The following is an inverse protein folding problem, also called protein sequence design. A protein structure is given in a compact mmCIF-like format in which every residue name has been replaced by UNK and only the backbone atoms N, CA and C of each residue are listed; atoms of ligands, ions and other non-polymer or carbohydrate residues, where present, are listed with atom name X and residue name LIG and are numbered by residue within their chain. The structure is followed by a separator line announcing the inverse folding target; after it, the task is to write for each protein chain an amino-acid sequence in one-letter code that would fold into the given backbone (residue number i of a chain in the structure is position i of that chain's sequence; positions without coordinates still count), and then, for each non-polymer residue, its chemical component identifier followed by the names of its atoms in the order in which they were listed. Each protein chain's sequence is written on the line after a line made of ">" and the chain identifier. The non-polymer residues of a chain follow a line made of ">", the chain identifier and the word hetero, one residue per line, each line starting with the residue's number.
data_IF_824601172537
#
_entry.id   IF_824601172537
#
_cell.length_a   1.000
_cell.length_b   1.000
_cell.length_c   1.000
_cell.angle_alpha   90.00
_cell.angle_beta   90.00
_cell.angle_gamma   90.00
#
_symmetry.space_group_name_H-M   'P 1'
#
loop_
_entity.id
_entity.type
_entity.pdbx_description
1 polymer ?
#
# COMPACT_ATOMS: atom_id res chain seq x y z
N UNK A 1 -0.22 32.36 -2.98
CA UNK A 1 0.08 30.59 -3.07
C UNK A 1 1.01 29.52 -3.49
N UNK A 2 1.87 30.07 -4.40
CA UNK A 2 2.93 29.65 -5.04
C UNK A 2 4.17 29.33 -4.35
N UNK A 3 4.44 30.51 -3.94
CA UNK A 3 5.07 30.46 -2.43
C UNK A 3 5.70 29.47 -1.67
N UNK A 4 4.58 29.06 -0.90
CA UNK A 4 3.76 28.18 0.56
C UNK A 4 4.49 27.06 0.05
N UNK A 5 3.47 26.71 -1.50
CA UNK A 5 3.67 25.41 -1.97
C UNK A 5 5.50 25.09 -2.02
N UNK A 6 6.15 25.77 -2.64
CA UNK A 6 7.62 25.88 -2.90
C UNK A 6 8.14 25.57 -1.84
N UNK A 7 8.19 26.57 -0.68
CA UNK A 7 8.67 26.52 0.41
C UNK A 7 8.78 25.13 0.89
N UNK A 8 7.40 24.58 1.34
CA UNK A 8 6.97 23.44 1.86
C UNK A 8 7.94 21.99 1.04
N UNK A 9 7.77 22.18 -0.13
CA UNK A 9 8.16 21.48 -0.92
C UNK A 9 9.74 21.48 -0.89
N UNK A 10 10.73 22.26 -0.53
CA UNK A 10 11.77 22.56 -0.32
C UNK A 10 12.27 22.14 1.20
N UNK A 11 11.34 22.18 2.37
CA UNK A 11 11.71 21.83 3.33
C UNK A 11 11.21 20.17 3.16
N UNK A 12 10.29 20.09 2.71
CA UNK A 12 10.41 18.46 2.29
C UNK A 12 11.65 17.61 1.83
N UNK A 13 12.19 18.01 0.57
CA UNK A 13 13.13 17.71 0.44
C UNK A 13 14.33 17.92 1.01
N UNK A 14 14.79 18.91 1.46
CA UNK A 14 15.49 18.73 2.63
C UNK A 14 15.20 17.44 3.79
N UNK A 15 14.45 17.04 4.18
CA UNK A 15 14.43 16.28 5.20
C UNK A 15 14.37 14.98 4.71
N UNK A 16 13.94 14.38 3.19
CA UNK A 16 14.05 13.22 2.30
C UNK A 16 15.55 13.06 2.84
N UNK A 17 16.49 14.16 2.15
CA UNK A 17 18.05 13.98 1.78
C UNK A 17 18.46 13.68 3.03
N UNK A 18 18.46 14.77 3.94
CA UNK A 18 18.67 14.50 5.16
C UNK A 18 18.65 12.57 5.38
N UNK A 19 17.31 12.28 5.79
CA UNK A 19 16.84 10.73 5.70
C UNK A 19 17.30 9.55 4.94
N UNK A 20 17.34 10.00 3.60
CA UNK A 20 17.83 9.35 2.49
C UNK A 20 18.94 9.60 1.58
N UNK A 21 19.03 10.45 1.40
CA UNK A 21 20.20 10.99 0.85
C UNK A 21 21.75 10.34 0.53
N UNK A 22 22.15 10.33 1.99
CA UNK A 22 23.64 9.07 2.20
C UNK A 22 23.27 7.36 1.28
N UNK A 23 21.73 7.41 1.81
CA UNK A 23 21.79 5.68 1.20
C UNK A 23 21.49 5.90 -0.44
N UNK A 24 21.27 6.58 -1.04
CA UNK A 24 21.50 7.38 -2.41
C UNK A 24 22.77 7.73 -2.82
N UNK A 25 23.50 8.27 -1.88
CA UNK A 25 25.15 8.39 -2.58
C UNK A 25 25.60 7.57 -2.25
N UNK A 26 25.27 6.23 -1.37
CA UNK A 26 25.79 4.78 -1.50
C UNK A 26 25.97 4.33 -3.14
N UNK A 27 24.60 3.53 -3.35
CA UNK A 27 23.77 3.32 -4.85
C UNK A 27 22.87 3.99 -4.77
N UNK A 28 22.65 4.34 -6.34
CA UNK A 28 20.74 4.37 -6.65
C UNK A 28 20.04 3.47 -6.30
N UNK A 29 20.40 2.47 -6.81
CA UNK A 29 19.72 1.31 -6.64
C UNK A 29 19.51 0.79 -4.81
N UNK A 30 20.48 1.03 -4.07
CA UNK A 30 20.66 0.78 -2.68
C UNK A 30 19.31 1.62 -2.09
N UNK A 31 19.67 3.34 -2.15
CA UNK A 31 18.91 4.16 -2.14
C UNK A 31 17.04 3.97 -2.48
N UNK A 32 17.15 3.54 -2.83
CA UNK A 32 15.41 3.26 -3.73
C UNK A 32 14.76 1.93 -3.01
N UNK A 33 15.95 1.13 -2.96
CA UNK A 33 15.63 -0.50 -1.91
C UNK A 33 15.01 0.25 -0.85
N UNK A 34 15.48 0.93 0.25
CA UNK A 34 15.55 1.54 1.35
C UNK A 34 14.64 2.21 1.64
N UNK A 35 14.33 3.31 0.80
CA UNK A 35 12.99 4.34 0.75
C UNK A 35 11.86 2.88 0.35
N UNK A 36 11.75 2.79 -0.48
CA UNK A 36 10.85 1.81 -0.63
C UNK A 36 10.31 0.51 0.46
N UNK A 37 11.55 -0.08 1.71
CA UNK A 37 11.41 -0.27 3.06
C UNK A 37 10.76 0.36 3.85
N UNK A 38 11.24 1.45 3.85
CA UNK A 38 10.63 2.28 5.22
C UNK A 38 9.27 2.92 4.84
N UNK A 39 9.16 3.48 3.55
CA UNK A 39 7.77 3.97 3.47
C UNK A 39 7.06 2.55 3.31
N UNK A 40 7.40 1.36 3.02
CA UNK A 40 6.45 -0.05 3.00
C UNK A 40 6.11 -0.31 4.94
N UNK A 41 6.76 -0.25 5.31
CA UNK A 41 6.85 -0.17 6.88
C UNK A 41 6.16 0.76 7.47
N UNK A 42 6.35 1.87 7.34
CA UNK A 42 5.48 3.17 7.83
C UNK A 42 3.90 2.57 7.58
N UNK A 43 3.31 2.43 6.11
CA UNK A 43 2.25 2.20 5.88
C UNK A 43 1.94 1.26 6.71
N UNK A 44 2.70 -0.21 6.81
CA UNK A 44 2.15 -0.97 7.34
C UNK A 44 1.55 -1.03 8.71
N UNK A 45 2.34 0.10 9.38
CA UNK A 45 2.14 0.19 10.66
C UNK A 45 1.52 1.06 11.12
N UNK A 46 0.84 2.12 9.93
CA UNK A 46 -0.19 2.91 9.74
C UNK A 46 -1.58 2.03 9.80
N UNK A 47 -1.70 0.86 8.60
CA UNK A 47 -2.91 0.00 8.44
C UNK A 47 -3.06 -0.86 9.50
N UNK A 48 -2.03 -1.53 10.62
CA UNK A 48 -2.12 -2.19 11.91
C UNK A 48 -2.90 -1.40 12.81
N UNK A 49 -2.50 -0.24 13.16
CA UNK A 49 -3.07 0.85 14.12
C UNK A 49 -3.88 1.41 14.04
N UNK A 50 -3.81 1.90 12.77
CA UNK A 50 -5.22 2.90 12.20
C UNK A 50 -6.53 2.10 12.02
N UNK A 51 -6.16 0.79 11.83
CA UNK A 51 -7.60 -0.25 11.53
C UNK A 51 -7.69 -1.46 12.43
N UNK A 52 -9.23 -1.21 12.40
CA UNK A 52 -9.96 -2.53 12.99
C UNK A 52 -9.47 -3.92 12.85
N UNK A 53 -7.96 -4.40 13.39
CA UNK A 53 -8.05 -5.90 12.35
C UNK A 53 -8.28 -6.79 13.09
N UNK A 54 -9.11 -6.75 14.23
CA UNK A 54 -10.37 -7.62 14.15
C UNK A 54 -11.22 -7.47 13.32
N UNK A 55 -11.97 -6.99 13.16
CA UNK A 55 -13.24 -6.73 12.04
C UNK A 55 -12.33 -7.07 10.55
N UNK A 56 -11.40 -6.59 10.39
CA UNK A 56 -10.96 -7.50 9.04
C UNK A 56 -10.78 -8.64 9.02
N UNK A 57 -10.23 -9.23 9.90
CA UNK A 57 -10.28 -11.11 10.05
C UNK A 57 -11.10 -11.63 9.96
N UNK A 58 -12.13 -10.62 11.14
CA UNK A 58 -13.49 -11.49 10.94
C UNK A 58 -14.27 -11.37 8.86
N UNK A 59 -13.95 -10.27 8.32
CA UNK A 59 -14.76 -10.15 7.39
C UNK A 59 -14.26 -11.07 6.12
N UNK A 60 -13.06 -11.07 6.25
CA UNK A 60 -11.80 -11.80 5.14
C UNK A 60 -12.32 -13.60 5.59
N UNK A 61 -12.88 -14.40 6.82
CA UNK A 61 -13.19 -15.20 7.26
C UNK A 61 -14.57 -15.62 6.50
N UNK A 62 -15.15 -14.83 6.81
CA UNK A 62 -16.92 -15.01 6.43
C UNK A 62 -16.85 -14.84 4.65
N UNK A 63 -15.96 -14.34 4.07
CA UNK A 63 -15.75 -13.89 2.85
C UNK A 63 -15.27 -15.53 2.45
N UNK A 64 -14.38 -16.38 2.99
CA UNK A 64 -13.95 -17.68 2.89
C UNK A 64 -14.87 -18.93 2.99
N UNK A 65 -15.13 -18.68 4.29
CA UNK A 65 -16.51 -19.44 4.27
C UNK A 65 -17.93 -19.71 3.13
N UNK A 66 -17.95 -17.82 2.94
CA UNK A 66 -19.20 -18.08 2.23
C UNK A 66 -18.76 -18.84 0.61
N UNK A 67 -17.31 -18.81 0.48
CA UNK A 67 -16.52 -19.00 -1.16
C UNK A 67 -16.64 -20.58 -0.91
N UNK A 68 -16.57 -21.47 0.22
CA UNK A 68 -16.14 -22.96 0.31
C UNK A 68 -17.39 -23.19 0.48
N UNK A 69 -18.45 -22.64 0.88
CA UNK A 69 -19.88 -23.29 1.29
C UNK A 69 -19.90 -23.34 -0.53
N UNK A 70 -20.31 -21.90 -1.27
CA UNK A 70 -20.19 -22.18 -2.88
C UNK A 70 -20.02 -23.39 -3.57
N UNK A 71 -18.73 -23.57 -3.27
CA UNK A 71 -17.88 -24.96 -4.06
C UNK A 71 -18.73 -25.75 -3.59
N UNK A 72 -19.33 -26.55 -2.61
CA UNK A 72 -19.96 -27.47 -1.77
C UNK A 72 -21.34 -27.76 -2.98
N UNK A 73 -21.88 -26.50 -3.43
CA UNK A 73 -22.84 -26.72 -4.69
C UNK A 73 -22.54 -26.83 -5.98
N UNK A 74 -21.67 -27.49 -6.16
CA UNK A 74 -21.16 -27.34 -8.02
C UNK A 74 -22.07 -27.92 -8.53
N UNK A 75 -22.75 -28.82 -8.35
CA UNK A 75 -23.54 -29.69 -9.08
C UNK A 75 -24.81 -28.91 -9.03
N UNK A 76 -25.35 -28.39 -8.73
CA UNK A 76 -26.58 -27.35 -8.19
C UNK A 76 -26.69 -25.52 -8.60
N UNK A 77 -26.77 -25.82 -10.07
CA UNK A 77 -27.04 -24.37 -10.26
C UNK A 77 -27.66 -23.28 -9.70
N UNK A 78 -28.74 -23.50 -9.01
CA UNK A 78 -29.80 -22.81 -8.80
C UNK A 78 -29.40 -22.41 -7.82
N UNK A 79 -28.86 -23.43 -6.81
CA UNK A 79 -28.54 -23.13 -5.20
C UNK A 79 -27.08 -22.10 -5.11
N UNK A 80 -26.58 -22.62 -6.66
CA UNK A 80 -25.22 -21.64 -6.56
C UNK A 80 -25.42 -20.51 -6.54
N UNK A 81 -26.04 -20.20 -7.85
CA UNK A 81 -26.60 -18.61 -7.92
C UNK A 81 -27.49 -17.83 -6.75
N UNK A 82 -28.12 -18.66 -6.04
CA UNK A 82 -28.53 -18.17 -4.94
C UNK A 82 -27.59 -17.42 -3.85
N UNK A 83 -26.78 -18.87 -3.66
CA UNK A 83 -25.59 -18.26 -2.63
C UNK A 83 -24.47 -17.30 -3.00
N UNK A 84 -24.26 -17.42 -4.55
CA UNK A 84 -23.41 -16.27 -4.91
C UNK A 84 -24.22 -14.74 -4.92
N UNK A 85 -25.55 -14.70 -5.79
CA UNK A 85 -26.63 -13.58 -4.98
C UNK A 85 -26.21 -12.55 -3.71
N UNK A 86 -26.36 -14.01 -2.37
CA UNK A 86 -26.26 -13.71 -0.89
C UNK A 86 -25.03 -13.53 -0.71
N UNK A 87 -23.62 -13.84 -1.50
CA UNK A 87 -22.38 -13.45 -1.02
C UNK A 87 -22.33 -12.11 -1.63
N UNK A 88 -22.35 -11.61 -2.72
CA UNK A 88 -23.08 -10.39 -3.16
C UNK A 88 -22.94 -9.38 -2.69
N UNK A 89 -24.31 -9.58 -2.02
CA UNK A 89 -25.17 -8.68 -0.92
C UNK A 89 -24.44 -8.02 0.27
N UNK A 90 -24.04 -9.05 0.82
CA UNK A 90 -23.06 -9.41 1.71
C UNK A 90 -21.20 -8.77 1.43
N UNK A 91 -21.23 -8.91 0.27
CA UNK A 91 -19.46 -8.11 0.33
C UNK A 91 -19.88 -6.88 -0.32
N UNK A 92 -21.24 -6.15 -0.33
CA UNK A 92 -21.07 -5.05 -0.88
C UNK A 92 -21.30 -4.27 0.97
N UNK A 93 -22.06 -4.72 1.85
CA UNK A 93 -21.94 -4.03 2.85
C UNK A 93 -20.59 -4.20 3.55
N UNK A 94 -19.62 -5.57 3.29
CA UNK A 94 -18.56 -5.67 4.04
C UNK A 94 -17.04 -4.71 3.32
N UNK A 95 -17.39 -4.45 1.86
CA UNK A 95 -16.65 -3.32 1.38
C UNK A 95 -17.19 -1.70 1.73
N UNK A 96 -18.30 -1.28 2.48
CA UNK A 96 -18.65 -0.21 2.70
C UNK A 96 -17.88 -0.17 4.15
N UNK A 97 -18.15 -1.48 5.24
CA UNK A 97 -17.24 -1.33 6.49
C UNK A 97 -15.60 -1.51 6.31
N UNK A 98 -15.28 -2.24 5.45
CA UNK A 98 -13.73 -2.15 4.79
C UNK A 98 -12.84 -0.52 4.35
N UNK A 99 -14.03 0.08 3.57
CA UNK A 99 -13.88 1.13 2.83
C UNK A 99 -13.42 2.61 4.07
N UNK A 100 -14.54 2.16 5.06
CA UNK A 100 -14.40 2.89 5.92
C UNK A 100 -13.54 3.22 7.21
N UNK A 101 -13.09 1.92 6.86
CA UNK A 101 -11.50 1.45 7.95
C UNK A 101 -10.74 2.13 7.13
N UNK A 102 -10.51 1.93 5.66
CA UNK A 102 -9.30 2.23 5.31
C UNK A 102 -8.78 3.70 4.86
N UNK A 103 -10.09 4.15 4.60
CA UNK A 103 -9.91 5.72 4.94
C UNK A 103 -8.90 6.87 5.86
N UNK A 104 -8.69 6.88 7.22
CA UNK A 104 -7.74 6.81 7.95
C UNK A 104 -6.29 6.41 7.89
N UNK A 105 -5.91 4.88 7.55
CA UNK A 105 -4.58 5.07 7.24
C UNK A 105 -4.16 5.67 6.00
N UNK A 106 -5.06 5.11 4.92
CA UNK A 106 -5.13 6.09 3.79
C UNK A 106 -4.74 7.64 3.26
N UNK A 107 -5.39 8.23 4.62
CA UNK A 107 -4.74 10.00 4.44
C UNK A 107 -3.30 10.12 5.50
N UNK A 108 -3.27 8.71 6.33
CA UNK A 108 -1.81 8.94 6.97
C UNK A 108 -0.55 8.78 6.16
N UNK A 109 -1.11 8.05 5.13
CA UNK A 109 0.21 7.57 4.26
C UNK A 109 -0.03 8.29 2.88
N UNK A 110 -1.14 8.90 2.34
CA UNK A 110 -1.18 9.80 1.61
C UNK A 110 -0.22 10.66 1.26
N UNK A 111 0.20 11.94 2.40
CA UNK A 111 1.00 13.01 2.61
C UNK A 111 2.62 12.42 2.52
N UNK A 112 2.99 12.05 3.52
CA UNK A 112 4.25 11.15 2.83
C UNK A 112 4.93 10.15 1.52
N UNK A 113 3.64 9.66 1.03
CA UNK A 113 4.27 9.02 -0.22
C UNK A 113 4.18 9.73 -1.08
N UNK A 114 2.91 10.87 -1.15
CA UNK A 114 2.80 12.39 -2.37
C UNK A 114 4.16 13.16 -1.81
N UNK A 115 4.99 13.17 -0.96
CA UNK A 115 6.07 13.53 -0.64
C UNK A 115 7.64 12.87 -1.43
N UNK A 116 7.40 11.64 -1.19
CA UNK A 116 8.43 10.77 -1.51
C UNK A 116 8.06 10.69 -2.82
N UNK A 117 7.19 10.52 -3.82
CA UNK A 117 6.95 10.32 -5.34
C UNK A 117 7.78 11.66 -5.34
N UNK A 118 7.09 12.94 -5.27
CA UNK A 118 8.26 14.26 -5.82
C UNK A 118 9.77 14.02 -5.32
N UNK A 119 10.12 14.06 -4.61
CA UNK A 119 11.36 13.77 -4.12
C UNK A 119 12.22 12.78 -5.12
N UNK A 120 12.06 11.48 -4.85
CA UNK A 120 12.16 10.36 -6.12
C UNK A 120 12.37 10.80 -7.31
N UNK A 121 11.12 11.27 -7.56
CA UNK A 121 11.41 11.55 -9.06
C UNK A 121 12.65 12.81 -9.21
N UNK A 122 12.71 13.84 -8.76
CA UNK A 122 13.82 15.27 -8.65
C UNK A 122 15.40 14.04 -8.33
N UNK A 123 15.26 13.06 -7.14
CA UNK A 123 16.52 12.98 -7.07
C UNK A 123 16.84 11.91 -8.42
N UNK A 124 16.12 10.82 -9.07
CA UNK A 124 16.72 9.83 -9.62
C UNK A 124 16.27 10.31 -10.94
N UNK A 125 15.97 11.32 -11.41
CA UNK A 125 15.95 11.64 -12.58
C UNK A 125 17.18 11.84 -13.71
N UNK A 126 18.00 12.22 -12.88
CA UNK A 126 19.52 12.18 -13.23
C UNK A 126 20.12 10.79 -13.51
N UNK A 127 19.67 9.88 -13.23
CA UNK A 127 19.95 8.13 -13.12
C UNK A 127 19.80 7.33 -14.33
N UNK A 128 19.01 7.86 -14.92
CA UNK A 128 17.71 7.24 -15.86
C UNK A 128 17.16 5.55 -15.76
N UNK A 129 17.59 4.82 -16.34
CA UNK A 129 17.12 3.67 -15.71
C UNK A 129 18.00 2.78 -14.62
N UNK A 130 17.65 2.52 -13.32
CA UNK A 130 18.14 1.69 -12.54
C UNK A 130 18.00 0.16 -12.25
N UNK A 131 16.41 -0.34 -12.43
CA UNK A 131 16.39 -1.76 -12.66
C UNK A 131 15.49 -1.90 -13.87
N UNK A 132 15.94 -3.17 -14.49
CA UNK A 132 15.55 -3.48 -15.41
C UNK A 132 14.58 -3.03 -16.12
N UNK A 133 15.21 -1.73 -16.99
CA UNK A 133 14.70 -0.74 -17.70
C UNK A 133 13.86 0.39 -17.20
N UNK A 134 13.69 0.33 -16.15
CA UNK A 134 12.55 1.10 -15.21
C UNK A 134 13.35 2.62 -14.51
N UNK A 135 13.17 3.71 -14.44
CA UNK A 135 13.38 4.59 -13.63
C UNK A 135 13.04 4.57 -12.01
N UNK A 136 13.75 5.84 -11.67
CA UNK A 136 13.23 6.08 -9.98
C UNK A 136 11.99 5.41 -9.65
N UNK A 137 11.44 5.77 -10.31
CA UNK A 137 10.03 5.74 -9.59
C UNK A 137 9.02 4.02 -10.17
N UNK A 138 9.81 3.71 -11.30
CA UNK A 138 9.44 2.04 -12.01
C UNK A 138 10.12 1.21 -10.57
N UNK A 139 11.12 1.60 -10.35
CA UNK A 139 11.93 0.47 -9.52
C UNK A 139 11.48 0.45 -7.76
N UNK A 140 11.02 1.61 -7.29
CA UNK A 140 10.52 2.07 -6.51
C UNK A 140 9.26 0.92 -6.28
N UNK A 141 8.09 1.10 -6.87
CA UNK A 141 6.92 0.83 -7.29
C UNK A 141 6.91 -0.85 -7.01
N UNK A 142 7.90 -1.27 -7.66
CA UNK A 142 8.16 -2.74 -7.62
C UNK A 142 8.63 -3.36 -5.86
N UNK A 143 9.97 -2.65 -5.76
CA UNK A 143 10.42 -2.90 -4.41
C UNK A 143 9.27 -2.74 -3.38
N UNK A 144 8.54 -1.50 -3.48
CA UNK A 144 7.16 -1.55 -2.41
C UNK A 144 5.74 -2.28 -2.70
N UNK A 145 5.97 -2.72 -3.30
CA UNK A 145 5.07 -3.92 -3.51
C UNK A 145 5.25 -5.20 -3.17
N UNK A 146 6.75 -5.80 -3.47
CA UNK A 146 7.37 -6.85 -2.45
C UNK A 146 7.50 -6.75 -1.31
N UNK A 147 7.77 -5.03 -0.35
CA UNK A 147 7.71 -5.51 1.01
C UNK A 147 6.99 -5.03 1.47
N UNK A 148 6.02 -4.18 1.15
CA UNK A 148 4.80 -3.91 1.67
C UNK A 148 3.80 -5.76 1.82
N UNK A 149 3.88 -6.61 0.87
CA UNK A 149 3.52 -7.95 1.15
C UNK A 149 4.27 -8.92 2.02
N UNK A 150 5.08 -8.72 2.09
CA UNK A 150 6.26 -9.09 3.00
C UNK A 150 6.24 -8.98 4.74
N UNK A 151 5.81 -7.33 4.94
CA UNK A 151 6.00 -6.83 5.79
C UNK A 151 4.31 -7.02 6.70
N UNK A 152 3.25 -6.89 5.83
CA UNK A 152 1.76 -7.24 6.05
C UNK A 152 1.88 -8.82 6.26
N UNK A 153 2.63 -9.78 5.77
CA UNK A 153 2.13 -11.06 6.21
C UNK A 153 3.07 -11.45 7.68
N UNK A 154 4.27 -10.43 7.69
CA UNK A 154 5.15 -10.98 9.31
C UNK A 154 4.29 -10.10 10.31
N UNK A 155 3.57 -8.66 9.77
CA UNK A 155 3.17 -7.84 10.46
C UNK A 155 1.32 -8.60 11.28
N UNK A 156 0.95 -9.74 10.21
CA UNK A 156 -0.43 -9.96 10.40
C UNK A 156 -1.06 -9.09 10.16
N UNK A 157 -0.88 -7.94 9.53
CA UNK A 157 -2.13 -6.94 8.73
C UNK A 157 -3.09 -7.41 7.68
N UNK A 158 -4.47 -6.86 8.15
CA UNK A 158 -5.56 -7.83 7.55
C UNK A 158 -6.05 -7.40 6.66
#
# INVERSE_FOLDING_TARGET
>A
MSDIVNKISDIVTKIFEFLFGWAVSISPIFGIIFIAFVLSLLSSVSWKYLTDQTLLKSLREKNKTAQEEIKKYKDDPKKMAELNSKMMKENLENMKLQYKQSIKPMLATLIPFGFAFVWIRKTYEPFGDIFLGLGGIGTYIIFSIIFSMVIRKVMKVY
#
